data_IF_907185775517
#
_entry.id   IF_907185775517
#
_cell.length_a   1.000
_cell.length_b   1.000
_cell.length_c   1.000
_cell.angle_alpha   90.00
_cell.angle_beta   90.00
_cell.angle_gamma   90.00
#
_symmetry.space_group_name_H-M   'P 1'
#
loop_
_entity.id
_entity.type
_entity.pdbx_description
1 polymer ?
#
# COMPACT_ATOMS: atom_id res chain seq x y z
N UNK A 1 -2.35 18.30 -16.17
CA UNK A 1 -3.70 18.41 -15.36
C UNK A 1 -3.64 18.67 -13.81
N UNK A 2 -3.30 17.82 -13.04
CA UNK A 2 -3.05 18.55 -10.96
C UNK A 2 -2.31 19.76 -11.01
N UNK A 3 -1.26 19.90 -11.06
CA UNK A 3 -0.36 21.10 -11.46
C UNK A 3 -1.37 22.24 -12.10
N UNK A 4 -1.65 22.01 -13.35
CA UNK A 4 -2.70 23.21 -13.67
C UNK A 4 -4.21 23.56 -12.74
N UNK A 5 -4.61 22.23 -12.32
CA UNK A 5 -5.82 22.38 -11.72
C UNK A 5 -5.33 22.87 -10.40
N UNK A 6 -4.88 22.97 -9.56
CA UNK A 6 -4.06 23.39 -8.42
C UNK A 6 -4.20 25.00 -8.19
N UNK A 7 -3.41 25.46 -9.57
CA UNK A 7 -2.74 26.70 -9.67
C UNK A 7 -4.64 27.74 -10.27
N UNK A 8 -4.98 27.18 -10.98
CA UNK A 8 -6.47 27.88 -11.86
C UNK A 8 -7.40 27.98 -10.51
N UNK A 9 -7.90 26.86 -9.70
CA UNK A 9 -8.48 26.66 -8.84
C UNK A 9 -8.26 26.74 -7.34
N UNK A 10 -6.88 27.51 -7.31
CA UNK A 10 -6.21 27.58 -5.95
C UNK A 10 -6.51 27.08 -5.28
N UNK A 11 -6.88 25.25 -5.40
CA UNK A 11 -6.73 24.43 -4.68
C UNK A 11 -5.59 24.06 -3.25
N UNK A 12 -6.49 23.85 -2.57
CA UNK A 12 -5.70 23.67 -0.89
C UNK A 12 -5.20 22.53 -0.25
N UNK A 13 -5.99 21.69 -0.81
CA UNK A 13 -6.14 20.10 -0.59
C UNK A 13 -6.17 19.09 -2.11
N UNK A 14 -4.76 18.21 -2.43
CA UNK A 14 -5.51 17.31 -2.77
C UNK A 14 -5.61 16.08 -2.17
N UNK A 15 -6.42 15.13 -3.01
CA UNK A 15 -6.96 13.67 -2.41
C UNK A 15 -6.29 12.84 -3.76
N UNK A 16 -6.39 11.74 -3.67
CA UNK A 16 -5.91 11.02 -4.87
C UNK A 16 -4.91 9.64 -3.91
N UNK A 17 -4.34 8.78 -4.95
CA UNK A 17 -3.89 7.13 -4.35
C UNK A 17 -2.65 7.25 -4.66
N UNK A 18 -1.49 6.84 -3.58
CA UNK A 18 -0.46 6.67 -3.83
C UNK A 18 0.29 7.07 -5.21
N UNK A 19 -0.20 5.90 -6.10
CA UNK A 19 0.34 6.19 -7.22
C UNK A 19 0.40 7.55 -7.62
N UNK A 20 -0.74 8.30 -7.56
CA UNK A 20 -1.11 9.55 -8.27
C UNK A 20 0.21 10.46 -7.66
N UNK A 21 0.32 10.34 -6.11
CA UNK A 21 1.46 11.20 -5.44
C UNK A 21 3.00 11.18 -5.43
N UNK A 22 2.91 9.51 -6.14
CA UNK A 22 4.84 9.47 -5.88
C UNK A 22 4.38 9.90 -7.67
N UNK A 23 3.67 9.76 -8.45
CA UNK A 23 4.38 10.57 -10.13
C UNK A 23 4.67 12.18 -9.42
N UNK A 24 3.42 12.53 -8.88
CA UNK A 24 3.39 14.08 -8.13
C UNK A 24 5.06 14.39 -7.88
N UNK A 25 5.25 13.71 -6.75
CA UNK A 25 6.52 13.34 -6.25
C UNK A 25 8.06 13.08 -6.85
N UNK A 26 7.62 12.39 -8.19
CA UNK A 26 9.05 12.04 -8.75
C UNK A 26 9.10 13.23 -10.48
N UNK A 27 7.70 14.12 -10.75
CA UNK A 27 7.58 15.28 -11.43
C UNK A 27 9.16 16.13 -10.78
N UNK A 28 9.81 16.57 -12.32
CA UNK A 28 11.21 17.26 -12.40
C UNK A 28 10.70 18.85 -12.05
N UNK A 29 11.29 19.46 -11.26
CA UNK A 29 11.44 21.17 -10.28
C UNK A 29 11.54 21.79 -11.38
N UNK A 30 12.03 21.86 -12.63
CA UNK A 30 11.64 22.82 -14.08
C UNK A 30 10.08 22.60 -14.31
N UNK A 31 9.58 21.73 -14.18
CA UNK A 31 8.03 21.43 -14.50
C UNK A 31 7.48 22.17 -13.57
N UNK A 32 7.40 22.00 -12.23
CA UNK A 32 6.78 22.79 -10.83
C UNK A 32 6.89 24.30 -11.25
N UNK A 33 8.10 24.69 -11.77
CA UNK A 33 8.42 26.04 -11.71
C UNK A 33 7.28 26.57 -12.44
N UNK A 34 6.81 26.14 -13.41
CA UNK A 34 5.81 27.02 -14.11
C UNK A 34 4.70 27.25 -13.51
N UNK A 35 4.44 26.73 -12.28
CA UNK A 35 2.97 26.50 -11.75
C UNK A 35 3.01 27.79 -10.53
N UNK A 36 2.16 28.61 -10.23
CA UNK A 36 1.99 29.12 -8.97
C UNK A 36 0.76 27.91 -8.01
N UNK A 37 1.72 26.99 -7.38
CA UNK A 37 1.37 26.27 -5.96
C UNK A 37 0.83 26.77 -4.69
N UNK A 38 1.39 27.95 -4.62
CA UNK A 38 1.14 28.56 -2.98
C UNK A 38 -0.11 28.20 -2.39
N UNK A 39 -1.03 28.01 -2.98
CA UNK A 39 -2.73 27.45 -2.45
C UNK A 39 -2.38 26.12 -1.66
N UNK A 40 -1.79 25.17 -2.39
CA UNK A 40 -1.43 23.95 -1.89
C UNK A 40 -0.81 23.77 -0.83
N UNK A 41 -1.49 22.99 0.05
CA UNK A 41 -1.32 22.74 1.73
C UNK A 41 -1.38 21.52 2.18
N UNK A 42 -1.92 20.43 1.75
CA UNK A 42 -2.27 19.23 2.04
C UNK A 42 -2.52 17.89 0.69
N UNK A 43 -2.07 17.32 0.68
CA UNK A 43 -2.12 15.81 0.17
C UNK A 43 -2.61 14.91 1.09
N UNK A 44 -4.06 13.97 0.85
CA UNK A 44 -4.60 13.27 1.72
C UNK A 44 -4.54 11.90 0.65
N UNK A 45 -3.92 10.88 1.26
CA UNK A 45 -3.75 9.49 0.44
C UNK A 45 -4.34 8.37 1.46
N UNK A 46 -5.15 7.39 0.06
CA UNK A 46 -5.96 6.15 0.91
C UNK A 46 -5.59 5.26 -0.19
N UNK A 47 -5.98 4.17 0.14
CA UNK A 47 -6.58 2.77 -0.62
C UNK A 47 -5.17 1.94 -0.83
N UNK A 48 -4.15 2.29 -1.14
CA UNK A 48 -2.81 1.44 -0.94
C UNK A 48 -1.88 1.90 -0.22
N UNK A 49 -0.99 1.27 0.62
CA UNK A 49 0.43 1.31 1.15
C UNK A 49 1.55 2.40 0.36
N UNK A 50 1.24 3.56 1.18
CA UNK A 50 2.62 4.09 0.64
C UNK A 50 4.12 4.20 0.70
N UNK A 51 4.99 4.02 -0.09
CA UNK A 51 6.13 4.36 -0.15
C UNK A 51 6.77 5.32 1.00
N UNK A 52 7.33 5.23 1.93
CA UNK A 52 7.55 6.71 3.26
C UNK A 52 8.79 7.61 2.44
N UNK A 53 9.64 6.89 1.60
CA UNK A 53 10.77 7.80 0.62
C UNK A 53 9.89 8.74 -0.50
N UNK A 54 8.83 8.30 -1.05
CA UNK A 54 7.78 9.09 -1.81
C UNK A 54 7.28 10.06 -1.16
N UNK A 55 6.45 9.56 -0.03
CA UNK A 55 5.64 10.63 0.17
C UNK A 55 6.91 11.93 1.39
N UNK A 56 8.09 11.40 1.58
CA UNK A 56 8.66 12.62 2.49
C UNK A 56 9.28 13.36 1.25
N UNK A 57 9.47 12.61 0.23
CA UNK A 57 9.85 13.51 -0.93
C UNK A 57 8.80 14.28 -2.05
N UNK A 58 7.71 14.21 -1.67
CA UNK A 58 6.29 14.91 -1.77
C UNK A 58 6.21 16.03 -1.15
N UNK A 59 6.33 15.78 0.31
CA UNK A 59 6.09 17.24 1.31
C UNK A 59 7.28 17.50 1.35
N UNK A 60 8.32 17.22 1.24
CA UNK A 60 9.97 18.38 0.65
C UNK A 60 9.23 18.96 -0.48
N UNK A 61 8.65 18.52 -2.00
CA UNK A 61 9.14 19.08 -2.83
C UNK A 61 8.23 20.27 -2.92
N UNK A 62 6.89 20.13 -2.26
CA UNK A 62 6.00 20.66 -2.46
C UNK A 62 5.44 21.87 -0.97
N UNK A 63 6.12 21.33 -0.19
CA UNK A 63 5.92 22.17 1.26
C UNK A 63 4.68 21.74 1.87
N UNK A 64 4.56 20.59 1.89
CA UNK A 64 2.74 20.21 2.40
C UNK A 64 2.94 19.14 3.21
N UNK A 65 1.75 18.79 3.90
CA UNK A 65 1.62 17.82 5.03
C UNK A 65 1.03 16.67 4.07
N UNK A 66 1.36 15.08 3.53
CA UNK A 66 0.93 14.50 3.53
C UNK A 66 0.09 13.28 5.15
N UNK A 67 -1.67 13.54 4.24
CA UNK A 67 -2.30 12.65 5.50
C UNK A 67 -2.96 11.68 4.70
N UNK A 68 -2.19 10.34 5.20
CA UNK A 68 -2.64 9.14 4.96
C UNK A 68 -4.18 8.58 6.01
N UNK A 69 -4.67 7.90 4.73
CA UNK A 69 -6.33 7.67 5.92
C UNK A 69 -6.55 6.50 5.38
N UNK A 70 -7.05 5.52 6.70
CA UNK A 70 -6.80 3.84 6.32
C UNK A 70 -8.47 3.86 6.51
N UNK A 71 -9.29 3.31 5.78
CA UNK A 71 -10.46 2.70 5.41
C UNK A 71 -11.09 1.81 4.59
N UNK A 72 -11.99 1.43 4.58
CA UNK A 72 -12.60 -0.23 3.80
C UNK A 72 -13.93 0.55 3.05
N UNK A 73 -14.30 -0.03 2.02
CA UNK A 73 -15.45 -0.28 1.72
C UNK A 73 -16.70 -0.11 2.81
N UNK A 74 -16.39 -1.17 3.54
CA UNK A 74 -17.24 -1.69 4.65
C UNK A 74 -17.51 -0.69 5.85
N UNK A 75 -16.38 0.01 6.28
CA UNK A 75 -16.17 0.65 6.97
C UNK A 75 -16.03 2.77 6.85
N UNK A 76 -15.67 2.73 5.72
CA UNK A 76 -15.47 3.78 5.14
C UNK A 76 -14.23 4.32 5.92
N UNK A 77 -13.97 5.43 6.71
CA UNK A 77 -12.60 5.84 7.49
C UNK A 77 -12.52 5.18 8.53
N UNK A 78 -11.36 4.52 9.43
CA UNK A 78 -11.75 3.90 10.78
C UNK A 78 -10.42 4.63 11.16
N UNK A 79 -9.48 5.16 10.68
CA UNK A 79 -7.81 6.05 10.93
C UNK A 79 -7.34 6.94 10.15
N UNK A 80 -6.94 7.55 10.61
CA UNK A 80 -6.60 9.42 9.85
C UNK A 80 -5.67 10.01 10.37
N UNK A 81 -4.31 10.33 9.44
CA UNK A 81 -3.25 11.33 9.74
C UNK A 81 -4.13 12.36 9.85
N UNK A 82 -3.68 13.61 10.20
CA UNK A 82 -3.98 14.69 10.43
C UNK A 82 -2.91 15.87 10.46
N UNK A 83 -3.12 17.17 10.07
CA UNK A 83 -2.20 18.29 10.44
C UNK A 83 -1.96 17.99 11.82
N UNK A 84 -2.47 17.65 12.77
CA UNK A 84 -2.09 18.19 14.61
C UNK A 84 -1.50 16.80 14.74
N UNK A 85 -1.81 15.55 14.03
CA UNK A 85 -1.39 13.99 14.46
C UNK A 85 -0.21 13.65 13.95
N UNK A 86 0.52 14.60 12.37
CA UNK A 86 0.66 13.95 11.98
C UNK A 86 2.31 13.03 11.96
N UNK A 87 2.38 11.85 11.21
CA UNK A 87 3.48 11.09 11.56
C UNK A 87 3.55 10.14 10.36
N UNK A 88 4.68 10.22 9.66
CA UNK A 88 4.91 9.84 8.13
C UNK A 88 5.06 8.24 8.16
N UNK A 89 4.92 7.39 7.63
CA UNK A 89 4.53 5.74 7.64
C UNK A 89 3.32 5.25 8.68
N UNK A 90 2.57 6.24 9.31
CA UNK A 90 1.38 5.87 9.82
C UNK A 90 -0.23 6.22 8.95
N UNK A 91 -0.78 5.61 9.00
CA UNK A 91 -2.17 6.23 8.73
C UNK A 91 -2.92 6.66 9.98
N UNK A 92 -2.29 7.76 10.83
CA UNK A 92 -2.92 8.39 11.90
C UNK A 92 -2.77 7.62 13.25
N UNK A 93 -3.86 7.58 13.53
CA UNK A 93 -4.52 7.23 15.01
C UNK A 93 -6.06 7.13 14.64
N UNK A 94 -6.59 5.48 15.26
CA UNK A 94 -7.72 5.37 15.54
C UNK A 94 -9.02 6.21 15.57
N UNK A 95 -9.90 6.71 14.47
CA UNK A 95 -10.92 6.95 15.46
C UNK A 95 -12.41 6.26 15.71
N UNK A 96 -11.89 5.18 16.09
CA UNK A 96 -12.85 4.50 16.54
C UNK A 96 -12.11 2.74 17.35
N UNK A 97 -13.37 1.95 17.97
CA UNK A 97 -12.73 0.76 18.69
C UNK A 97 -12.19 0.09 17.57
N UNK A 98 -10.68 -0.04 18.51
CA UNK A 98 -9.49 -1.05 17.31
C UNK A 98 -9.13 -2.11 18.39
N UNK A 99 -8.68 -3.22 17.61
CA UNK A 99 -8.68 -4.38 18.39
C UNK A 99 -7.24 -5.14 17.31
N UNK A 100 -6.05 -5.65 17.94
CA UNK A 100 -5.11 -6.29 16.43
C UNK A 100 -5.36 -7.42 17.31
N UNK A 101 -5.38 -8.51 16.56
CA UNK A 101 -5.19 -9.66 16.89
C UNK A 101 -4.30 -10.38 15.98
N UNK A 102 -3.73 -12.02 17.21
CA UNK A 102 -3.20 -12.95 16.13
C UNK A 102 -3.67 -13.71 15.60
N UNK A 103 -3.39 -15.11 14.78
CA UNK A 103 -4.13 -15.75 14.51
C UNK A 103 -5.05 -16.97 15.19
N UNK A 104 -4.88 -16.80 16.48
CA UNK A 104 -5.83 -17.63 17.20
C UNK A 104 -6.73 -16.44 18.03
N UNK A 105 -6.85 -14.81 17.51
CA UNK A 105 -7.98 -14.39 17.50
C UNK A 105 -7.45 -13.97 19.32
N UNK A 106 -6.14 -13.60 20.10
CA UNK A 106 -5.82 -12.90 20.82
C UNK A 106 -5.26 -11.94 20.78
N UNK A 107 -5.75 -10.37 21.36
CA UNK A 107 -5.02 -9.69 21.56
C UNK A 107 -3.50 -9.52 21.43
N UNK A 108 -2.69 -8.97 20.40
CA UNK A 108 -1.16 -8.88 20.01
C UNK A 108 -0.47 -7.98 21.03
N UNK A 109 0.61 -7.98 21.84
CA UNK A 109 1.30 -6.70 22.43
C UNK A 109 1.41 -5.54 21.79
N UNK A 110 1.79 -4.44 22.05
CA UNK A 110 1.99 -3.10 21.73
C UNK A 110 3.53 -3.63 20.75
N UNK A 111 2.72 -2.62 19.67
CA UNK A 111 4.13 -2.68 18.84
C UNK A 111 4.02 -4.26 17.79
N UNK A 112 3.65 -5.13 17.98
CA UNK A 112 3.14 -6.00 17.52
C UNK A 112 2.58 -6.04 16.43
N UNK A 113 2.93 -6.91 14.60
CA UNK A 113 1.24 -7.04 14.03
C UNK A 113 0.42 -7.94 13.68
N UNK A 114 -0.94 -8.02 14.03
CA UNK A 114 -2.22 -8.71 13.67
C UNK A 114 -2.69 -8.07 12.89
N UNK A 115 -4.00 -8.65 12.53
CA UNK A 115 -5.19 -8.24 12.23
C UNK A 115 -6.09 -7.35 12.69
N UNK A 116 -6.70 -6.22 12.45
CA UNK A 116 -7.17 -5.31 12.66
C UNK A 116 -8.55 -5.33 12.98
N UNK A 117 -9.20 -5.67 14.04
CA UNK A 117 -10.53 -5.75 14.17
C UNK A 117 -11.67 -4.69 14.23
N UNK A 118 -12.45 -4.28 14.05
CA UNK A 118 -13.07 -2.83 14.41
C UNK A 118 -14.07 -2.66 14.57
N UNK A 119 -14.92 -2.00 15.72
CA UNK A 119 -16.06 -1.61 16.05
C UNK A 119 -16.14 -0.36 15.52
N UNK A 120 -17.24 -0.09 14.74
CA UNK A 120 -17.70 1.32 14.64
C UNK A 120 -19.21 1.78 14.24
N UNK A 121 -20.11 2.43 14.38
CA UNK A 121 -21.18 3.11 14.08
C UNK A 121 -21.90 3.02 12.73
N UNK A 122 -20.97 3.46 11.76
CA UNK A 122 -21.04 3.72 10.33
C UNK A 122 -21.13 2.53 9.77
N UNK A 123 -20.83 0.90 10.50
CA UNK A 123 -20.21 -0.38 9.61
C UNK A 123 -21.72 -0.30 8.56
N UNK A 124 -20.74 -1.36 7.25
CA UNK A 124 -21.79 -1.43 6.23
C UNK A 124 -23.13 -2.34 6.96
N UNK A 125 -24.28 -2.30 6.55
CA UNK A 125 -25.32 -3.40 6.95
C UNK A 125 -24.39 -4.81 6.83
N UNK A 126 -24.29 -5.19 5.39
CA UNK A 126 -24.30 -6.46 5.24
C UNK A 126 -23.92 -5.78 3.11
N UNK A 127 -23.43 -7.75 2.96
CA UNK A 127 -22.77 -7.84 1.73
C UNK A 127 -24.30 -8.13 0.82
N UNK A 128 -24.83 -7.63 0.21
CA UNK A 128 -26.00 -7.48 -0.38
C UNK A 128 -26.11 -9.00 -1.04
N UNK A 129 -27.35 -9.84 -0.27
CA UNK A 129 -28.09 -11.18 -1.06
C UNK A 129 -26.53 -12.38 -0.63
N UNK A 130 -25.48 -11.92 0.10
CA UNK A 130 -24.23 -13.12 1.08
C UNK A 130 -24.30 -12.59 2.13
N UNK A 131 -25.22 -13.18 2.98
CA UNK A 131 -26.12 -13.21 4.36
C UNK A 131 -24.45 -14.28 5.04
N UNK A 132 -23.86 -15.52 4.30
CA UNK A 132 -22.80 -16.10 4.70
C UNK A 132 -21.52 -15.37 4.65
N UNK A 133 -21.20 -14.70 4.00
CA UNK A 133 -20.31 -13.72 3.43
C UNK A 133 -19.98 -12.61 4.54
N UNK A 134 -21.40 -11.89 5.35
CA UNK A 134 -21.61 -10.97 5.86
C UNK A 134 -21.33 -11.28 7.10
N UNK A 135 -21.71 -13.27 7.79
CA UNK A 135 -21.39 -13.79 9.07
C UNK A 135 -19.43 -13.80 9.01
N UNK A 136 -18.92 -14.09 8.11
CA UNK A 136 -17.88 -14.60 7.81
C UNK A 136 -16.92 -13.25 8.49
N UNK A 137 -17.35 -11.78 8.16
CA UNK A 137 -16.46 -10.74 8.43
C UNK A 137 -16.80 -10.00 9.82
N UNK A 138 -18.17 -10.41 10.22
CA UNK A 138 -18.97 -10.08 11.41
C UNK A 138 -18.90 -11.06 12.00
N UNK A 139 -18.26 -10.76 13.61
CA UNK A 139 -18.34 -11.58 14.99
C UNK A 139 -18.26 -11.06 16.10
N UNK A 140 -18.98 -11.68 16.85
CA UNK A 140 -18.94 -10.65 18.10
C UNK A 140 -18.98 -9.40 18.69
N UNK A 141 -19.60 -8.94 17.44
CA UNK A 141 -19.86 -7.47 17.09
C UNK A 141 -18.55 -6.27 16.32
N UNK A 142 -17.55 -6.80 16.09
CA UNK A 142 -16.55 -6.54 15.22
C UNK A 142 -16.52 -7.27 14.09
N UNK A 143 -16.07 -5.93 13.15
CA UNK A 143 -15.37 -7.02 11.83
C UNK A 143 -14.14 -6.47 11.47
N UNK A 144 -13.79 -8.21 10.46
CA UNK A 144 -12.52 -8.47 10.66
C UNK A 144 -12.10 -7.80 9.10
N UNK A 145 -11.40 -7.23 9.21
CA UNK A 145 -10.49 -6.62 8.39
C UNK A 145 -9.54 -7.57 7.12
N UNK A 146 -9.04 -8.41 7.94
CA UNK A 146 -7.95 -9.02 7.23
C UNK A 146 -7.04 -8.26 6.72
N UNK A 147 -7.22 -6.98 7.52
CA UNK A 147 -6.06 -6.58 7.47
C UNK A 147 -4.74 -6.57 8.23
N UNK A 148 -3.30 -6.43 8.54
CA UNK A 148 -2.20 -6.71 9.15
C UNK A 148 -2.26 -5.17 9.09
N UNK A 149 -1.99 -4.68 10.66
CA UNK A 149 -1.54 -3.21 10.91
C UNK A 149 -0.73 -4.00 12.60
N UNK A 150 0.01 -2.58 12.56
CA UNK A 150 0.55 -2.60 14.16
C UNK A 150 0.58 -1.09 15.15
N UNK A 151 0.57 -1.25 15.81
CA UNK A 151 -0.02 0.23 16.84
C UNK A 151 1.86 0.15 17.66
N UNK A 152 1.72 1.94 17.50
CA UNK A 152 2.73 2.11 18.67
C UNK A 152 2.35 2.41 19.56
N UNK A 153 3.85 2.47 20.49
CA UNK A 153 3.34 2.99 21.76
C UNK A 153 2.78 4.72 21.80
N UNK A 154 2.11 5.57 20.98
CA UNK A 154 1.89 6.57 21.19
C UNK A 154 0.54 6.48 20.65
N UNK A 155 0.49 5.27 20.02
CA UNK A 155 -1.60 5.39 19.60
C UNK A 155 -1.30 5.52 17.99
N UNK A 156 -0.40 5.74 17.39
CA UNK A 156 -0.12 5.42 15.98
C UNK A 156 -0.82 4.06 14.97
N UNK A 157 -0.71 4.22 14.47
CA UNK A 157 -0.92 2.87 12.94
C UNK A 157 -0.35 3.14 11.81
N UNK A 158 0.00 1.59 11.90
CA UNK A 158 0.78 1.56 10.79
C UNK A 158 -0.03 0.40 9.83
N UNK A 159 -0.25 0.94 9.02
CA UNK A 159 -0.92 -0.26 7.59
C UNK A 159 0.37 -1.38 7.81
N UNK A 160 0.42 -2.28 7.67
CA UNK A 160 1.62 -3.46 7.05
C UNK A 160 1.18 -4.18 6.03
N UNK A 161 0.08 -4.94 6.10
CA UNK A 161 -0.41 -5.55 4.27
C UNK A 161 -1.63 -6.27 4.40
N UNK A 162 -2.39 -5.96 3.43
CA UNK A 162 -3.09 -7.25 3.36
C UNK A 162 -3.10 -8.78 3.56
N UNK A 163 -3.50 -9.38 4.54
CA UNK A 163 -3.36 -10.85 4.86
C UNK A 163 -3.48 -11.81 3.88
N UNK A 164 -4.23 -11.70 3.04
CA UNK A 164 -4.39 -12.65 1.48
C UNK A 164 -3.68 -12.30 0.50
N UNK A 165 -2.78 -11.00 0.82
CA UNK A 165 -1.45 -10.77 -0.11
C UNK A 165 -0.20 -11.41 0.17
N UNK A 166 0.10 -11.90 1.41
CA UNK A 166 1.01 -12.19 2.11
C UNK A 166 1.21 -13.59 1.26
N UNK A 167 2.28 -13.62 1.07
CA UNK A 167 3.22 -15.17 -0.29
C UNK A 167 3.20 -15.93 0.42
N UNK A 168 2.73 -16.84 0.90
CA UNK A 168 3.25 -18.13 1.50
C UNK A 168 4.21 -19.43 0.66
N UNK A 169 5.49 -19.50 1.05
CA UNK A 169 6.26 -20.14 0.44
C UNK A 169 5.91 -21.84 1.17
N UNK A 170 6.13 -22.79 -0.26
CA UNK A 170 6.47 -24.62 0.29
C UNK A 170 7.05 -24.38 1.82
N UNK A 171 8.02 -23.67 2.05
CA UNK A 171 8.42 -23.92 3.39
C UNK A 171 7.80 -22.80 4.59
N UNK A 172 7.04 -22.85 4.23
CA UNK A 172 6.01 -21.96 5.27
C UNK A 172 6.84 -20.55 5.59
N UNK A 173 7.50 -19.87 4.60
CA UNK A 173 7.92 -18.92 5.05
C UNK A 173 7.13 -17.82 4.63
N UNK A 174 6.56 -16.26 5.50
CA UNK A 174 5.73 -15.38 5.08
C UNK A 174 6.47 -14.33 4.68
N UNK A 175 6.17 -13.68 3.37
CA UNK A 175 6.59 -12.68 2.55
C UNK A 175 5.67 -11.55 2.16
N UNK A 176 5.90 -10.45 2.61
CA UNK A 176 5.36 -9.26 2.16
C UNK A 176 5.38 -8.73 1.04
N UNK A 177 4.68 -8.69 0.18
CA UNK A 177 4.77 -8.23 -1.41
C UNK A 177 5.18 -6.83 -1.18
N UNK A 178 4.87 -5.99 -0.40
CA UNK A 178 4.97 -4.52 -0.42
C UNK A 178 6.60 -4.17 -0.04
N UNK A 179 7.04 -5.33 0.85
CA UNK A 179 8.65 -4.71 0.91
C UNK A 179 9.73 -5.06 0.21
N UNK A 180 9.15 -6.15 -1.12
CA UNK A 180 10.01 -6.76 -2.12
C UNK A 180 9.66 -5.47 -3.04
N UNK A 181 8.87 -5.03 -3.12
CA UNK A 181 8.46 -3.85 -3.98
C UNK A 181 8.76 -2.43 -3.89
N UNK A 182 8.78 -2.12 -2.46
CA UNK A 182 9.79 -1.19 -1.75
C UNK A 182 11.05 -1.37 -2.09
N UNK A 183 11.90 -2.32 -2.08
CA UNK A 183 13.47 -2.79 -2.49
C UNK A 183 12.86 -2.04 -4.23
N UNK A 184 12.11 -2.67 -5.11
CA UNK A 184 12.79 -3.21 -6.19
C UNK A 184 12.84 -1.53 -6.80
N UNK A 185 11.43 -0.72 -6.62
CA UNK A 185 11.43 0.38 -6.85
C UNK A 185 12.34 1.21 -6.60
N UNK A 186 12.99 0.82 -6.17
CA UNK A 186 14.39 2.16 -5.66
C UNK A 186 15.76 1.67 -6.46
N UNK A 187 15.46 0.92 -7.09
CA UNK A 187 16.19 0.50 -8.24
C UNK A 187 16.09 1.14 -9.74
N UNK A 188 17.29 2.09 -10.60
CA UNK A 188 16.90 3.60 -11.13
C UNK A 188 16.42 2.46 -12.36
N UNK A 189 16.44 1.38 -13.33
CA UNK A 189 15.81 0.97 -14.07
C UNK A 189 14.44 0.30 -14.12
N UNK A 190 13.79 0.64 -12.82
CA UNK A 190 12.45 0.32 -12.42
C UNK A 190 11.24 1.41 -12.46
N UNK A 191 10.76 1.20 -13.30
CA UNK A 191 9.44 2.72 -13.13
C UNK A 191 7.94 1.86 -11.91
N UNK A 192 7.80 0.54 -12.62
CA UNK A 192 6.46 0.01 -11.59
C UNK A 192 7.06 -1.70 -11.38
N UNK A 193 6.17 -2.16 -10.32
CA UNK A 193 6.21 -3.21 -9.95
C UNK A 193 5.42 -3.71 -9.09
N UNK A 194 5.05 -4.94 -9.19
CA UNK A 194 4.45 -5.51 -8.12
C UNK A 194 4.96 -7.21 -8.33
N UNK A 195 4.69 -7.55 -6.45
CA UNK A 195 5.48 -9.03 -6.24
C UNK A 195 4.36 -9.50 -5.84
N UNK A 196 3.82 -11.18 -6.37
CA UNK A 196 3.06 -11.77 -6.40
C UNK A 196 3.45 -13.43 -5.80
N UNK A 197 2.47 -14.05 -4.88
CA UNK A 197 2.52 -15.59 -4.90
C UNK A 197 1.82 -16.14 -6.06
N UNK A 198 3.13 -17.08 -6.44
CA UNK A 198 2.31 -17.95 -8.12
C UNK A 198 2.27 -19.03 -7.02
N UNK A 199 0.49 -19.83 -7.21
CA UNK A 199 0.87 -21.10 -7.32
C UNK A 199 1.92 -21.95 -8.12
N UNK A 200 2.69 -22.80 -7.69
CA UNK A 200 3.57 -23.91 -8.81
C UNK A 200 2.83 -25.25 -8.99
N UNK A 201 2.21 -25.45 -8.16
CA UNK A 201 1.39 -26.76 -7.88
C UNK A 201 1.85 -27.51 -6.84
N UNK A 202 3.05 -27.65 -6.49
CA UNK A 202 3.59 -28.23 -5.30
C UNK A 202 2.85 -27.70 -3.97
N UNK A 203 2.01 -26.98 -3.69
CA UNK A 203 1.47 -26.74 -2.31
C UNK A 203 1.75 -25.33 -1.48
N UNK A 204 2.72 -24.76 -2.24
CA UNK A 204 2.86 -23.00 -1.79
C UNK A 204 3.06 -22.19 -3.01
N UNK A 205 3.56 -20.77 -2.83
CA UNK A 205 3.67 -20.12 -3.53
C UNK A 205 5.16 -19.44 -4.06
N UNK A 206 5.35 -19.47 -5.20
CA UNK A 206 6.32 -19.01 -5.52
C UNK A 206 6.32 -17.59 -5.88
N UNK A 207 7.44 -16.61 -4.94
CA UNK A 207 7.25 -15.55 -5.00
C UNK A 207 8.04 -14.72 -6.59
N UNK A 208 7.02 -14.01 -7.31
CA UNK A 208 7.08 -13.30 -8.83
C UNK A 208 6.97 -11.67 -8.74
N UNK A 209 8.01 -11.08 -8.80
CA UNK A 209 7.82 -9.97 -9.40
C UNK A 209 7.80 -9.70 -10.78
N UNK A 210 6.73 -8.92 -10.78
CA UNK A 210 6.16 -8.19 -12.14
C UNK A 210 6.97 -6.80 -12.54
N UNK A 211 7.34 -6.70 -13.31
CA UNK A 211 8.27 -5.61 -13.56
C UNK A 211 8.48 -4.45 -14.94
N UNK A 212 8.14 -3.20 -14.80
CA UNK A 212 7.94 -2.43 -15.85
C UNK A 212 9.37 -1.73 -15.51
N UNK A 213 10.08 -1.32 -17.13
CA UNK A 213 11.60 -0.37 -16.95
C UNK A 213 10.62 0.88 -17.01
N UNK A 214 12.53 1.86 -16.50
CA UNK A 214 12.23 3.22 -16.87
C UNK A 214 12.44 2.70 -18.58
N UNK A 215 11.98 4.20 -19.19
CA UNK A 215 11.95 4.57 -20.48
C UNK A 215 13.41 4.35 -20.93
N UNK A 216 13.76 4.37 -22.15
CA UNK A 216 15.16 3.90 -22.41
C UNK A 216 16.50 3.67 -21.45
N UNK A 217 16.34 2.49 -20.20
CA UNK A 217 16.59 2.01 -19.35
C UNK A 217 16.86 0.81 -20.11
N UNK A 218 17.88 -0.21 -20.01
CA UNK A 218 17.96 -1.68 -20.13
C UNK A 218 18.54 -2.22 -18.58
N UNK A 219 17.80 -3.01 -17.85
CA UNK A 219 17.83 -4.14 -16.56
C UNK A 219 17.73 -5.06 -17.08
N UNK A 220 18.58 -6.00 -17.05
CA UNK A 220 18.80 -7.36 -16.63
C UNK A 220 18.06 -8.12 -15.64
N UNK A 221 17.74 -9.57 -15.59
CA UNK A 221 17.37 -9.91 -14.31
C UNK A 221 18.25 -9.90 -13.15
N UNK A 222 19.19 -10.24 -14.00
CA UNK A 222 20.55 -10.64 -12.83
C UNK A 222 21.12 -9.61 -12.23
N UNK A 223 21.08 -8.28 -12.92
CA UNK A 223 21.22 -6.89 -12.26
C UNK A 223 20.14 -6.59 -11.26
N UNK A 224 18.78 -6.99 -11.14
CA UNK A 224 18.04 -6.71 -10.46
C UNK A 224 18.25 -7.58 -9.30
N UNK A 225 18.28 -8.99 -9.48
CA UNK A 225 18.08 -10.00 -8.72
C UNK A 225 19.65 -9.88 -7.69
N UNK A 226 20.70 -9.32 -7.85
CA UNK A 226 22.00 -8.85 -7.44
C UNK A 226 21.74 -7.57 -6.52
N UNK A 227 20.70 -6.65 -7.07
CA UNK A 227 19.85 -5.19 -6.31
C UNK A 227 19.08 -5.96 -4.86
N UNK A 228 18.31 -6.94 -5.15
CA UNK A 228 17.65 -7.71 -3.96
C UNK A 228 18.03 -8.44 -3.05
N UNK A 229 19.39 -9.05 -3.65
CA UNK A 229 20.59 -9.85 -2.62
C UNK A 229 21.08 -8.98 -1.29
N UNK A 230 21.38 -7.37 -2.12
CA UNK A 230 21.87 -6.86 -1.33
C UNK A 230 20.88 -5.90 -0.26
N UNK A 231 19.76 -5.92 -0.17
CA UNK A 231 18.79 -5.31 0.02
C UNK A 231 17.66 -5.84 1.21
N UNK A 232 17.39 -6.74 0.62
CA UNK A 232 16.49 -8.11 0.79
C UNK A 232 17.15 -8.96 2.05
N UNK A 233 16.60 -9.83 2.59
CA UNK A 233 16.84 -11.43 3.23
C UNK A 233 16.51 -12.36 2.55
N UNK A 234 17.58 -12.77 2.56
CA UNK A 234 17.53 -14.26 1.43
C UNK A 234 16.03 -15.23 1.44
N UNK A 235 15.46 -14.89 1.95
CA UNK A 235 14.02 -16.00 2.13
C UNK A 235 13.24 -14.74 1.44
N UNK A 236 12.99 -13.35 1.40
CA UNK A 236 12.34 -12.60 1.18
C UNK A 236 12.64 -12.32 -0.94
N UNK A 237 13.46 -13.14 -1.25
CA UNK A 237 13.69 -12.93 -2.59
C UNK A 237 12.62 -13.25 -3.45
N UNK A 238 12.25 -12.88 -4.42
CA UNK A 238 12.05 -13.41 -5.42
C UNK A 238 12.36 -14.26 -6.21
N UNK A 239 11.86 -15.46 -6.56
CA UNK A 239 12.26 -16.65 -7.04
C UNK A 239 11.89 -16.19 -8.65
N UNK A 240 11.20 -15.40 -9.32
CA UNK A 240 10.88 -15.28 -10.57
C UNK A 240 10.96 -13.74 -11.08
N UNK A 241 11.41 -13.15 -11.87
CA UNK A 241 11.14 -12.11 -12.35
C UNK A 241 10.66 -11.94 -13.40
N UNK A 242 9.80 -11.03 -14.49
CA UNK A 242 9.16 -11.10 -15.38
C UNK A 242 9.19 -9.55 -15.65
N UNK A 243 9.86 -8.97 -16.89
CA UNK A 243 9.20 -8.08 -17.45
C UNK A 243 7.83 -8.09 -18.11
N UNK A 244 6.92 -6.76 -17.87
CA UNK A 244 5.64 -6.36 -18.44
C UNK A 244 5.49 -5.44 -19.26
N UNK A 245 5.01 -4.80 -20.10
CA UNK A 245 4.54 -3.57 -20.47
C UNK A 245 4.25 -2.57 -19.54
N UNK A 246 3.09 -3.17 -18.60
CA UNK A 246 2.26 -2.26 -17.38
C UNK A 246 1.70 -3.29 -16.79
N UNK A 247 1.46 -2.55 -15.39
CA UNK A 247 1.08 -3.43 -13.71
C UNK A 247 0.03 -3.22 -14.06
N UNK A 248 -0.78 -4.57 -14.17
CA UNK A 248 -3.00 -4.41 -14.49
C UNK A 248 -3.17 -3.57 -12.91
N UNK A 249 -4.04 -2.64 -13.23
CA UNK A 249 -4.17 -2.13 -11.75
C UNK A 249 -6.13 -2.19 -12.07
N UNK A 250 -6.84 -2.56 -10.43
CA UNK A 250 -8.19 -2.13 -11.11
C UNK A 250 -8.99 -1.27 -11.04
N UNK A 251 -10.44 -0.67 -11.31
CA UNK A 251 -10.84 -0.12 -11.45
C UNK A 251 -10.99 1.59 -10.57
N UNK A 252 -10.48 1.15 -9.31
CA UNK A 252 -9.86 1.70 -8.21
C UNK A 252 -8.53 2.26 -8.35
N UNK A 253 -8.03 2.07 -9.25
CA UNK A 253 -6.11 2.05 -9.79
C UNK A 253 -5.42 1.90 -8.66
N UNK A 254 -5.82 0.71 -8.04
CA UNK A 254 -4.94 -0.59 -7.24
C UNK A 254 -4.19 -1.46 -7.88
N UNK A 255 -3.16 -2.27 -7.57
CA UNK A 255 -2.59 -3.12 -8.53
C UNK A 255 -3.62 -4.24 -8.57
N UNK A 256 -3.95 -5.03 -9.66
CA UNK A 256 -4.74 -6.15 -9.57
C UNK A 256 -4.19 -7.08 -9.64
N UNK A 257 -3.50 -7.90 -8.25
CA UNK A 257 -2.94 -8.89 -8.12
C UNK A 257 -3.11 -10.20 -8.70
N UNK A 258 -4.88 -10.14 -8.51
CA UNK A 258 -5.29 -11.68 -9.04
C UNK A 258 -5.29 -12.05 -10.51
N UNK A 259 -5.25 -10.63 -11.04
CA UNK A 259 -4.96 -10.81 -12.68
C UNK A 259 -3.20 -11.08 -12.81
N UNK A 260 -2.26 -10.91 -12.25
CA UNK A 260 -1.02 -10.91 -12.15
C UNK A 260 -0.61 -12.87 -11.86
N UNK A 261 -1.77 -13.05 -11.00
CA UNK A 261 -1.80 -14.78 -10.66
C UNK A 261 -1.98 -15.52 -11.32
N UNK A 262 -2.94 -15.11 -12.31
CA UNK A 262 -4.12 -15.91 -13.08
C UNK A 262 -3.04 -16.05 -14.54
N UNK A 263 -2.08 -15.26 -14.90
CA UNK A 263 -1.18 -14.92 -16.05
C UNK A 263 -1.44 -13.56 -16.37
N UNK A 264 -0.24 -12.88 -16.63
CA UNK A 264 -1.00 -11.66 -17.73
C UNK A 264 -0.87 -12.35 -18.78
N UNK A 265 -1.40 -11.51 -19.62
CA UNK A 265 -1.77 -11.90 -20.85
C UNK A 265 -0.60 -11.68 -22.44
#
# INVERSE_FOLDING_TARGET
AILEAVEKERGSIVFGVPAMHNALAMVRDEVIKNYDLGSLRVASTAGAKSSLRLMKMLEDKFNLTLCETYGLSELFVVSMSTLSNHKLGTVGKPICDIKIIDDSGREVSQGEAGEAILSVPWAMKEYYKAPELTAQVFKDGWFHTGDLVRMDEDGYLEYVEKKSFIIVTQSGLKISPWEVEDVLLRHPGIADVACVGVNDGRGGQVPTAFMVTEEGQVASVEEIGSFCRQNLADFKLPKKFKFVDSIPKTGSGKIDRRQLKEGVP
#
